data_IF_113559466700
#
_entry.id   IF_113559466700
#
_cell.length_a   1.000
_cell.length_b   1.000
_cell.length_c   1.000
_cell.angle_alpha   90.00
_cell.angle_beta   90.00
_cell.angle_gamma   90.00
#
_symmetry.space_group_name_H-M   'P 1'
#
loop_
_entity.id
_entity.type
_entity.pdbx_description
1 polymer ?
#
# COMPACT_ATOMS: atom_id res chain seq x y z
N UNK A 1 5.99 -13.93 18.83
CA UNK A 1 6.07 -12.05 18.24
C UNK A 1 4.22 -12.21 19.03
N UNK A 2 4.02 -11.30 19.67
CA UNK A 2 2.63 -10.91 19.62
C UNK A 2 1.38 -11.10 18.45
N UNK A 3 0.15 -11.86 18.99
CA UNK A 3 -0.59 -11.41 17.49
C UNK A 3 -0.89 -10.60 17.02
N UNK A 4 -0.88 -9.37 17.91
CA UNK A 4 -0.86 -7.84 17.61
C UNK A 4 0.00 -7.35 16.87
N UNK A 5 1.57 -7.41 17.03
CA UNK A 5 2.23 -7.10 16.65
C UNK A 5 2.48 -8.25 14.63
N UNK A 6 2.46 -9.01 14.75
CA UNK A 6 1.95 -10.08 13.34
C UNK A 6 1.41 -9.33 12.52
N UNK A 7 -0.17 -9.02 12.98
CA UNK A 7 -1.29 -7.79 12.30
C UNK A 7 -0.83 -6.98 11.64
N UNK A 8 -0.02 -5.93 12.64
CA UNK A 8 0.39 -4.80 12.30
C UNK A 8 1.61 -4.91 11.50
N UNK A 9 2.68 -5.69 11.54
CA UNK A 9 3.81 -6.43 10.21
C UNK A 9 3.13 -6.14 9.08
N UNK A 10 2.26 -7.03 9.11
CA UNK A 10 0.92 -7.55 7.75
C UNK A 10 0.23 -6.32 6.93
N UNK A 11 -0.27 -5.47 7.99
CA UNK A 11 -0.98 -4.14 7.52
C UNK A 11 0.64 -3.38 6.48
N UNK A 12 1.52 -3.32 7.19
CA UNK A 12 2.65 -2.86 6.77
C UNK A 12 3.11 -2.90 5.79
N UNK A 13 2.87 -4.67 5.20
CA UNK A 13 3.25 -5.19 3.95
C UNK A 13 1.75 -4.56 2.76
N UNK A 14 0.84 -4.75 3.28
CA UNK A 14 0.14 -4.41 2.41
C UNK A 14 -0.05 -3.01 2.02
N UNK A 15 0.36 -2.31 2.95
CA UNK A 15 0.76 -0.60 2.50
C UNK A 15 1.70 -0.47 1.31
N UNK A 16 2.49 -1.16 1.40
CA UNK A 16 3.77 -1.43 0.65
C UNK A 16 3.06 -1.57 -0.91
N UNK A 17 3.06 -3.25 -0.50
CA UNK A 17 2.00 -3.39 -1.92
C UNK A 17 1.11 -2.21 -2.82
N UNK A 18 0.15 -1.67 -1.76
CA UNK A 18 -1.03 -0.91 -2.82
C UNK A 18 0.29 0.75 -2.79
N UNK A 19 1.44 0.81 -2.28
CA UNK A 19 1.97 2.21 -2.62
C UNK A 19 2.78 1.69 -4.22
N UNK A 20 3.19 0.06 -4.33
CA UNK A 20 3.84 0.29 -5.71
C UNK A 20 2.64 0.53 -6.83
N UNK A 21 1.26 -0.23 -6.14
CA UNK A 21 0.39 -0.12 -7.76
C UNK A 21 0.04 1.53 -7.03
N UNK A 22 -0.03 2.24 -6.44
CA UNK A 22 -0.70 3.75 -6.65
C UNK A 22 -1.61 3.86 -6.09
N UNK A 23 -2.43 2.65 -5.68
CA UNK A 23 -3.76 2.19 -4.75
C UNK A 23 -3.95 2.84 -3.82
N UNK A 24 -4.11 4.82 -3.53
CA UNK A 24 -4.43 5.42 -2.25
C UNK A 24 -5.84 5.51 -1.88
N UNK A 25 -7.05 4.36 -2.69
CA UNK A 25 -8.04 4.14 -1.27
C UNK A 25 -7.69 3.00 -0.79
N UNK A 26 -6.56 2.30 -0.90
CA UNK A 26 -6.89 1.13 -0.46
C UNK A 26 -5.06 1.48 0.91
N UNK A 27 -4.09 2.20 0.69
CA UNK A 27 -2.97 3.05 1.04
C UNK A 27 -3.77 3.13 2.67
N UNK A 28 -4.90 3.85 2.07
CA UNK A 28 -5.55 5.05 3.02
C UNK A 28 -6.21 4.46 4.40
N UNK A 29 -6.54 2.93 3.28
CA UNK A 29 -7.98 2.36 4.97
C UNK A 29 -6.79 1.39 5.80
N UNK A 30 -5.53 1.22 5.10
CA UNK A 30 -4.94 0.35 5.90
C UNK A 30 -4.52 1.19 6.72
N UNK A 31 -3.84 2.69 6.40
CA UNK A 31 -3.27 3.33 7.42
C UNK A 31 -4.15 3.85 8.47
N UNK A 32 -5.24 4.14 8.08
CA UNK A 32 -6.37 4.39 9.26
C UNK A 32 -6.24 2.97 10.21
N UNK A 33 -6.57 2.18 9.98
CA UNK A 33 -6.46 0.39 10.42
C UNK A 33 -5.31 0.21 10.91
N UNK A 34 -4.02 0.82 10.73
CA UNK A 34 -2.74 0.25 11.24
C UNK A 34 -2.84 1.07 12.10
N UNK A 35 -3.20 2.76 12.63
CA UNK A 35 -3.34 3.98 13.35
C UNK A 35 -4.41 3.85 14.46
N UNK A 36 -5.25 2.64 14.27
CA UNK A 36 -5.90 2.57 15.30
C UNK A 36 -5.16 1.41 15.99
N UNK A 37 -4.82 0.16 15.29
CA UNK A 37 -4.36 -0.76 16.01
C UNK A 37 -3.00 -0.39 16.70
N UNK A 38 -2.25 0.81 16.46
CA UNK A 38 -1.14 1.43 17.64
C UNK A 38 -2.05 1.70 18.77
N UNK A 39 -2.95 2.88 18.53
CA UNK A 39 -3.87 3.66 19.41
C UNK A 39 -4.01 2.22 20.29
N UNK A 40 -4.88 1.00 19.94
CA UNK A 40 -5.52 0.18 20.83
C UNK A 40 -4.24 -0.56 21.40
N UNK A 41 -3.39 -0.37 21.27
CA UNK A 41 -2.05 -1.11 21.36
C UNK A 41 -1.00 -0.37 22.36
N UNK A 42 -1.08 0.96 22.23
CA UNK A 42 -0.88 1.59 23.30
C UNK A 42 0.13 1.61 24.30
N UNK A 43 -0.35 0.20 25.17
CA UNK A 43 0.22 -0.20 26.63
C UNK A 43 1.38 -1.23 26.15
N UNK A 44 1.01 -1.95 25.13
CA UNK A 44 1.62 -3.00 24.89
C UNK A 44 3.28 -2.59 23.46
N UNK A 45 2.98 -1.35 22.92
CA UNK A 45 3.88 -1.11 22.32
C UNK A 45 4.62 0.00 23.41
N UNK A 46 4.25 0.56 24.48
CA UNK A 46 4.38 0.87 25.29
C UNK A 46 5.48 0.39 26.49
N UNK A 47 5.33 -1.03 26.77
CA UNK A 47 6.05 -2.38 27.34
C UNK A 47 6.86 -2.46 26.63
N UNK A 48 6.97 -2.70 25.12
CA UNK A 48 8.18 -3.09 24.08
C UNK A 48 8.84 -1.93 23.86
N UNK A 49 9.37 -0.99 24.61
CA UNK A 49 10.11 -0.21 24.46
C UNK A 49 9.76 1.26 23.33
N UNK A 50 8.40 1.41 23.07
CA UNK A 50 7.84 2.91 22.19
C UNK A 50 7.48 1.84 20.96
N UNK A 51 7.29 3.23 20.24
CA UNK A 51 6.32 3.04 18.78
C UNK A 51 7.28 2.01 17.89
N UNK A 52 6.61 1.26 17.52
CA UNK A 52 7.60 0.00 16.10
C UNK A 52 8.47 0.60 15.22
N UNK A 53 9.91 0.40 14.82
CA UNK A 53 10.68 1.24 14.06
C UNK A 53 10.15 1.34 12.39
N UNK A 54 9.57 -0.31 12.22
CA UNK A 54 8.51 -0.60 11.33
C UNK A 54 7.68 0.50 10.71
N UNK A 55 6.96 0.63 11.70
CA UNK A 55 6.12 1.73 11.89
C UNK A 55 6.52 3.18 11.14
N UNK A 56 7.11 3.75 12.00
CA UNK A 56 8.14 5.11 11.64
C UNK A 56 8.87 5.24 10.16
N UNK A 57 9.07 3.74 9.55
CA UNK A 57 9.88 3.54 8.39
C UNK A 57 8.91 3.72 7.31
N UNK A 58 7.23 3.24 7.64
CA UNK A 58 6.36 3.18 6.94
C UNK A 58 5.66 4.79 6.70
N UNK A 59 5.73 5.75 7.98
CA UNK A 59 5.45 6.67 7.81
C UNK A 59 6.00 8.23 6.88
N UNK A 60 7.59 7.56 6.63
CA UNK A 60 8.74 8.29 6.26
C UNK A 60 8.63 7.77 4.57
N UNK A 61 8.26 6.19 4.16
CA UNK A 61 8.28 6.19 2.94
C UNK A 61 6.79 6.65 2.40
N UNK A 62 6.13 6.77 3.25
CA UNK A 62 4.46 7.44 2.86
C UNK A 62 4.33 8.90 2.45
N UNK A 63 5.62 9.54 3.26
CA UNK A 63 5.79 10.95 2.99
C UNK A 63 6.19 11.49 1.53
N UNK A 64 7.78 10.73 1.83
CA UNK A 64 8.43 10.82 0.36
C UNK A 64 7.79 10.35 -1.44
N UNK A 65 6.60 9.25 -1.07
CA UNK A 65 6.02 8.71 -2.04
C UNK A 65 4.84 10.30 -2.52
N UNK A 66 4.17 10.30 -1.41
CA UNK A 66 3.09 12.10 -1.42
C UNK A 66 3.54 12.92 -2.14
N UNK A 67 5.32 13.07 -1.36
CA UNK A 67 5.94 14.63 -1.91
C UNK A 67 6.39 14.43 -3.49
N UNK A 68 6.50 12.96 -4.15
CA UNK A 68 7.20 12.04 -5.24
C UNK A 68 5.29 12.75 -6.08
N UNK A 69 4.12 11.72 -5.85
CA UNK A 69 3.00 12.07 -6.77
C UNK A 69 2.73 13.62 -6.80
N UNK A 70 2.66 13.98 -5.63
CA UNK A 70 2.77 15.79 -5.56
C UNK A 70 3.42 16.55 -6.93
N UNK A 71 4.14 15.83 -7.05
CA UNK A 71 5.38 16.26 -8.28
C UNK A 71 4.70 15.40 -10.12
N UNK A 72 4.40 14.51 -9.58
CA UNK A 72 3.90 13.94 -10.76
C UNK A 72 2.35 14.39 -11.20
N UNK A 73 2.03 15.33 -11.28
CA UNK A 73 0.90 15.95 -12.04
C UNK A 73 -0.09 15.32 -13.26
N UNK A 74 0.44 14.29 -14.08
CA UNK A 74 -0.11 13.13 -15.28
C UNK A 74 -0.55 12.27 -14.49
N UNK A 75 0.15 11.70 -13.32
CA UNK A 75 -0.53 10.11 -12.76
C UNK A 75 -1.28 10.96 -11.85
N UNK A 76 -1.37 11.83 -11.20
CA UNK A 76 -2.54 12.55 -10.42
C UNK A 76 -3.93 12.00 -11.37
N UNK A 77 -3.73 12.46 -12.42
CA UNK A 77 -5.09 12.80 -13.69
C UNK A 77 -5.59 11.67 -13.66
N UNK A 78 -4.38 10.52 -14.13
CA UNK A 78 -5.10 9.21 -14.30
C UNK A 78 -5.37 8.69 -12.71
N UNK A 79 -5.62 9.15 -11.56
CA UNK A 79 -6.51 8.71 -10.44
C UNK A 79 -7.72 8.08 -10.99
N UNK A 80 -8.58 7.12 -10.70
CA UNK A 80 -9.91 7.12 -10.12
C UNK A 80 -10.14 8.00 -9.01
N UNK A 81 -11.95 8.00 -8.98
CA UNK A 81 -12.39 9.06 -8.13
C UNK A 81 -12.61 8.80 -7.07
N UNK A 82 -11.95 7.49 -6.41
CA UNK A 82 -11.68 6.77 -5.27
C UNK A 82 -9.92 7.32 -4.57
N UNK A 83 -9.55 7.14 -5.51
CA UNK A 83 -7.96 7.68 -4.97
C UNK A 83 -7.33 8.70 -5.04
N UNK A 84 -8.12 9.72 -6.36
CA UNK A 84 -8.32 11.28 -5.91
C UNK A 84 -8.56 11.57 -4.50
N UNK A 85 -9.48 11.31 -3.86
CA UNK A 85 -10.17 11.60 -3.04
C UNK A 85 -9.39 11.00 -1.47
N UNK A 86 -8.84 10.05 -1.85
CA UNK A 86 -8.07 9.29 -1.28
C UNK A 86 -6.96 10.15 -0.53
N UNK A 87 -6.15 10.33 -1.75
CA UNK A 87 -4.74 11.24 -1.87
C UNK A 87 -4.70 12.27 -1.72
N UNK A 88 -5.91 12.85 -1.33
CA UNK A 88 -6.13 14.36 -0.65
C UNK A 88 -6.46 14.18 0.40
N UNK A 89 -6.94 12.99 1.17
CA UNK A 89 -7.03 12.75 2.73
C UNK A 89 -5.96 12.41 3.54
N UNK A 90 -5.19 11.38 2.45
CA UNK A 90 -3.84 10.94 3.29
C UNK A 90 -2.67 12.27 3.28
N UNK A 91 -2.90 13.33 2.49
CA UNK A 91 -1.94 14.41 2.48
C UNK A 91 -2.03 14.84 4.00
N UNK A 92 -3.60 15.34 3.82
CA UNK A 92 -3.27 15.46 5.34
C UNK A 92 -3.10 15.19 6.29
N UNK A 93 -3.88 14.18 6.58
CA UNK A 93 -4.08 12.69 7.52
C UNK A 93 -2.16 13.03 7.98
N UNK A 94 -1.74 12.38 6.82
CA UNK A 94 -0.41 12.23 7.00
C UNK A 94 0.62 13.16 7.61
N UNK A 95 0.21 14.42 7.17
CA UNK A 95 0.91 15.71 7.78
C UNK A 95 1.05 16.03 9.34
N UNK A 96 -0.30 15.54 9.74
CA UNK A 96 -0.94 15.90 10.69
C UNK A 96 -0.55 15.10 11.57
N UNK A 97 -0.60 13.83 11.70
CA UNK A 97 -0.37 12.87 12.10
C UNK A 97 1.56 12.64 12.68
N UNK A 98 1.99 12.82 11.06
CA UNK A 98 3.32 12.65 11.37
C UNK A 98 4.38 13.68 12.27
N UNK A 99 3.19 15.36 12.25
CA UNK A 99 3.70 15.64 13.02
C UNK A 99 3.96 15.14 14.84
N UNK A 100 3.16 14.27 15.46
CA UNK A 100 3.46 13.71 16.34
C UNK A 100 4.81 12.71 16.72
N UNK A 101 5.65 12.52 15.52
CA UNK A 101 6.15 11.48 15.06
C UNK A 101 7.57 12.22 14.72
N UNK A 102 7.87 13.31 14.79
CA UNK A 102 8.78 14.15 13.35
C UNK A 102 10.08 14.16 14.31
N UNK A 103 10.66 13.76 15.25
CA UNK A 103 11.78 13.28 16.40
C UNK A 103 12.05 11.98 15.56
N UNK A 104 11.20 11.17 16.34
CA UNK A 104 11.50 9.55 15.56
C UNK A 104 11.89 9.46 13.76
N UNK A 105 11.39 10.31 13.36
CA UNK A 105 10.98 10.52 11.55
C UNK A 105 12.46 10.64 11.07
N UNK A 106 12.88 12.08 11.98
CA UNK A 106 14.14 12.46 11.35
C UNK A 106 15.23 11.43 11.96
N UNK A 107 15.25 11.45 12.96
CA UNK A 107 15.99 10.15 13.90
C UNK A 107 16.38 8.80 12.73
N UNK A 108 15.13 8.50 12.47
CA UNK A 108 14.90 7.27 11.35
C UNK A 108 15.97 7.68 10.26
N UNK A 109 15.41 8.56 9.53
CA UNK A 109 16.51 9.15 8.13
C UNK A 109 17.66 9.31 8.58
N UNK A 110 18.15 10.04 9.15
CA UNK A 110 19.34 10.18 10.00
C UNK A 110 20.10 9.06 10.28
N UNK A 111 19.77 7.85 10.81
CA UNK A 111 20.14 6.50 11.15
C UNK A 111 19.13 5.29 10.86
N UNK A 112 19.32 5.10 9.09
CA UNK A 112 18.86 4.28 8.43
C UNK A 112 19.19 2.45 9.01
N UNK A 113 19.05 2.24 10.35
CA UNK A 113 19.57 0.96 11.13
C UNK A 113 18.58 -0.11 9.87
N UNK A 114 19.34 -0.71 9.02
CA UNK A 114 18.88 -1.96 8.15
C UNK A 114 18.15 -2.65 9.51
N UNK A 115 16.67 -2.48 9.77
CA UNK A 115 15.90 -3.33 10.41
C UNK A 115 16.43 -4.55 9.86
N UNK A 116 16.56 -5.74 10.73
CA UNK A 116 16.59 -6.92 10.12
C UNK A 116 15.35 -7.90 9.58
N UNK A 117 14.13 -7.38 8.72
CA UNK A 117 13.17 -7.89 7.74
C UNK A 117 13.26 -8.05 6.32
N UNK A 118 14.17 -7.81 6.07
CA UNK A 118 14.47 -7.34 4.63
C UNK A 118 15.48 -8.48 4.04
N UNK A 119 15.16 -9.53 4.42
CA UNK A 119 16.19 -11.12 4.24
C UNK A 119 14.55 -12.11 3.68
N UNK A 120 13.58 -11.23 3.17
CA UNK A 120 12.27 -11.93 2.60
C UNK A 120 11.22 -12.20 1.64
N UNK A 121 11.94 -10.35 1.34
CA UNK A 121 11.18 -10.05 -0.37
C UNK A 121 11.92 -10.92 -1.72
N UNK A 122 12.08 -12.55 -1.78
CA UNK A 122 12.47 -12.63 -2.98
C UNK A 122 11.16 -13.40 -3.72
N UNK A 123 10.82 -12.86 -4.51
CA UNK A 123 10.18 -13.22 -5.78
C UNK A 123 8.86 -14.21 -5.48
N UNK A 124 7.86 -13.43 -5.99
CA UNK A 124 6.56 -13.78 -6.37
C UNK A 124 5.83 -13.28 -7.68
N UNK A 125 6.74 -13.55 -8.71
CA UNK A 125 6.43 -13.44 -10.20
C UNK A 125 5.55 -14.27 -10.85
N UNK A 126 4.09 -14.56 -10.51
CA UNK A 126 3.16 -15.62 -10.88
C UNK A 126 2.47 -14.19 -12.14
N UNK A 127 3.53 -14.65 -13.39
CA UNK A 127 3.23 -14.07 -14.27
C UNK A 127 2.16 -15.35 -15.56
N UNK A 128 1.09 -15.48 -15.10
CA UNK A 128 0.36 -16.36 -15.86
C UNK A 128 -0.72 -15.15 -16.94
N UNK A 129 0.43 -15.67 -17.73
CA UNK A 129 0.01 -15.44 -19.02
C UNK A 129 -1.52 -16.49 -19.43
N UNK A 130 -1.94 -16.45 -19.88
CA UNK A 130 -2.99 -17.21 -20.53
C UNK A 130 -4.67 -16.56 -21.30
N UNK A 131 -3.85 -16.60 -23.02
CA UNK A 131 -4.65 -15.61 -23.61
C UNK A 131 -4.71 -17.50 -24.15
N UNK A 132 -6.43 -17.08 -24.51
CA UNK A 132 -7.49 -18.31 -24.98
C UNK A 132 -8.35 -17.25 -26.15
N UNK A 133 -7.89 -16.92 -26.83
CA UNK A 133 -8.77 -16.40 -28.24
C UNK A 133 -9.34 -17.59 -29.07
N UNK A 134 -10.33 -17.80 -28.67
CA UNK A 134 -10.88 -18.75 -29.29
C UNK A 134 -12.15 -18.09 -30.20
N UNK A 135 -12.15 -17.70 -31.26
CA UNK A 135 -13.21 -17.52 -31.73
C UNK A 135 -13.44 -18.50 -33.16
N UNK A 136 -14.41 -19.21 -32.70
CA UNK A 136 -15.58 -20.57 -33.64
C UNK A 136 -16.42 -19.70 -34.31
N UNK A 137 -15.90 -19.66 -35.73
CA UNK A 137 -17.21 -18.92 -36.55
C UNK A 137 -17.53 -20.30 -37.30
N UNK A 138 -18.40 -20.68 -37.08
CA UNK A 138 -18.91 -22.27 -38.24
C UNK A 138 -20.32 -21.47 -38.32
N UNK A 139 -20.07 -20.78 -39.49
CA UNK A 139 -21.34 -20.30 -40.63
C UNK A 139 -21.42 -21.29 -41.73
N UNK A 140 -22.73 -22.40 -41.10
CA UNK A 140 -23.06 -23.39 -42.12
C UNK A 140 -24.41 -22.70 -42.76
N UNK A 141 -24.16 -22.52 -44.10
CA UNK A 141 -25.37 -21.88 -44.54
C UNK A 141 -25.63 -23.41 -45.72
N UNK A 142 -26.27 -24.23 -45.23
CA UNK A 142 -26.99 -25.07 -45.99
C UNK A 142 -28.71 -24.75 -46.31
N UNK A 143 -28.93 -24.45 -46.93
CA UNK A 143 -30.21 -24.00 -47.87
C UNK A 143 -30.30 -24.61 -49.07
N UNK A 144 -30.56 -26.09 -48.91
CA UNK A 144 -31.61 -26.63 -50.02
C UNK A 144 -32.98 -27.03 -49.81
N UNK A 145 -33.68 -26.21 -50.84
CA UNK A 145 -34.99 -25.77 -50.99
C UNK A 145 -35.29 -26.10 -52.71
N UNK A 146 -35.01 -27.33 -53.17
CA UNK A 146 -35.27 -28.36 -54.60
C UNK A 146 -36.97 -28.18 -54.31
N UNK A 147 -38.00 -27.59 -55.47
CA UNK A 147 -38.72 -27.94 -55.98
C UNK A 147 -39.47 -27.05 -57.16
#
# INVERSE_FOLDING_TARGET
>A
KDKAWIDMESDVKAVRNYMKNNDWAQIQETFDALNRKIEKQANLIAKEGGVPKFYIRILAELEDLLAEQLKDKALQKKFNKANGRAFNRMKLNLRKHNAKYEAEIKSFRENPEVSEDEAGEEEDSDSDEDSEDESDSNSDSDSDSDS
#
